data_IF_848585098877
#
_entry.id   IF_848585098877
#
_cell.length_a   1.000
_cell.length_b   1.000
_cell.length_c   1.000
_cell.angle_alpha   90.00
_cell.angle_beta   90.00
_cell.angle_gamma   90.00
#
_symmetry.space_group_name_H-M   'P 1'
#
loop_
_entity.id
_entity.type
_entity.pdbx_description
1 polymer ?
#
# COMPACT_ATOMS: atom_id res chain seq x y z
N UNK A 1 9.32 -13.19 30.79
CA UNK A 1 9.27 -12.35 31.03
C UNK A 1 8.99 -11.88 29.30
N UNK A 2 8.00 -11.17 29.20
CA UNK A 2 7.27 -10.41 28.31
C UNK A 2 8.33 -9.38 28.03
N UNK A 3 9.43 -8.75 27.43
CA UNK A 3 9.66 -7.33 27.18
C UNK A 3 8.42 -6.45 27.17
N UNK A 4 8.82 -5.35 27.58
CA UNK A 4 7.75 -4.52 27.28
C UNK A 4 7.41 -4.01 26.26
N UNK A 5 6.14 -3.78 25.59
CA UNK A 5 5.36 -3.35 24.68
C UNK A 5 5.74 -2.11 24.19
N UNK A 6 6.60 -1.82 22.62
CA UNK A 6 7.20 -0.39 22.38
C UNK A 6 5.94 0.48 21.95
N UNK A 7 5.40 1.44 22.66
CA UNK A 7 4.33 2.19 22.11
C UNK A 7 4.91 3.49 21.23
N UNK A 8 3.89 3.89 20.09
CA UNK A 8 4.63 5.31 20.05
C UNK A 8 5.14 5.98 20.39
N UNK A 9 4.21 6.07 21.86
CA UNK A 9 5.28 7.57 22.53
C UNK A 9 6.87 7.32 22.68
N UNK A 10 7.20 5.77 22.60
CA UNK A 10 8.75 5.83 23.08
C UNK A 10 9.45 6.25 21.63
N UNK A 11 9.07 6.22 20.66
CA UNK A 11 9.90 6.17 19.42
C UNK A 11 8.78 7.55 18.70
N UNK A 12 8.06 8.36 18.57
CA UNK A 12 7.51 9.35 17.90
C UNK A 12 8.28 10.63 18.16
N UNK A 13 8.67 11.23 16.83
CA UNK A 13 9.62 12.33 16.79
C UNK A 13 8.28 13.67 17.09
N UNK A 14 8.92 14.72 17.88
CA UNK A 14 8.22 15.85 18.59
C UNK A 14 8.36 16.64 17.39
N UNK A 15 9.51 17.23 15.92
CA UNK A 15 9.25 17.84 15.54
C UNK A 15 8.30 17.43 14.00
N UNK A 16 7.65 17.82 13.08
CA UNK A 16 7.23 17.93 12.00
C UNK A 16 6.64 19.00 11.47
N UNK A 17 6.81 18.71 9.55
CA UNK A 17 6.23 19.92 9.08
C UNK A 17 4.82 19.34 8.66
N UNK A 18 4.06 20.95 9.12
CA UNK A 18 2.88 21.35 8.45
C UNK A 18 2.41 22.79 7.97
N UNK A 19 0.99 22.40 7.80
CA UNK A 19 0.15 23.77 6.70
C UNK A 19 -0.88 24.08 7.95
N UNK A 20 -1.39 25.23 7.34
CA UNK A 20 -2.68 25.64 7.34
C UNK A 20 -3.53 25.25 6.12
N UNK A 21 -4.78 24.82 6.60
CA UNK A 21 -5.98 24.06 5.61
C UNK A 21 -5.87 24.95 4.29
N UNK A 22 -5.88 26.27 4.72
CA UNK A 22 -5.98 27.09 3.61
C UNK A 22 -4.79 27.65 3.16
N UNK A 23 -3.67 27.51 3.23
CA UNK A 23 -2.39 27.16 2.47
C UNK A 23 -2.27 26.76 0.84
N UNK A 24 -1.55 27.79 0.20
CA UNK A 24 -1.66 27.17 -1.12
C UNK A 24 -0.11 25.48 -1.13
N UNK A 25 -1.12 24.53 -2.00
CA UNK A 25 -0.04 23.64 -2.18
C UNK A 25 1.36 23.63 -2.76
N UNK A 26 1.58 25.09 -3.25
CA UNK A 26 3.03 25.60 -3.53
C UNK A 26 3.85 25.28 -1.93
N UNK A 27 3.69 26.04 -0.79
CA UNK A 27 4.38 25.47 0.43
C UNK A 27 4.48 24.65 1.03
N UNK A 28 3.15 23.31 0.65
CA UNK A 28 3.76 21.89 0.53
C UNK A 28 4.50 21.50 -0.43
N UNK A 29 4.55 21.77 -1.36
CA UNK A 29 5.33 21.23 -3.02
C UNK A 29 7.06 21.77 -2.23
N UNK A 30 7.09 22.87 -1.52
CA UNK A 30 8.53 23.69 -0.96
C UNK A 30 9.18 22.56 0.02
N UNK A 31 8.22 21.88 0.67
CA UNK A 31 8.07 21.04 2.43
C UNK A 31 9.16 19.91 1.52
N UNK A 32 8.29 19.30 0.77
CA UNK A 32 8.57 18.16 -0.02
C UNK A 32 10.17 18.12 -0.35
N UNK A 33 10.30 19.35 -1.21
CA UNK A 33 11.66 19.65 -1.58
C UNK A 33 13.33 19.59 -0.62
N UNK A 34 13.34 19.99 0.32
CA UNK A 34 13.81 20.01 1.12
C UNK A 34 14.40 18.81 2.00
N UNK A 35 13.92 17.89 2.31
CA UNK A 35 14.23 16.54 2.76
C UNK A 35 13.40 15.64 2.33
N UNK A 36 13.25 14.41 2.36
CA UNK A 36 13.21 13.44 2.41
C UNK A 36 11.30 12.64 3.60
N UNK A 37 10.57 14.18 3.26
CA UNK A 37 9.54 14.28 4.20
C UNK A 37 8.35 13.13 4.14
N UNK A 38 7.90 12.41 4.63
CA UNK A 38 6.85 11.43 4.64
C UNK A 38 5.66 11.60 4.37
N UNK A 39 4.90 13.05 5.27
CA UNK A 39 3.75 13.47 4.76
C UNK A 39 4.22 14.67 5.25
N UNK A 40 3.09 15.84 5.29
CA UNK A 40 2.71 17.07 6.27
C UNK A 40 2.04 17.06 6.66
N UNK A 41 1.39 17.83 7.54
CA UNK A 41 0.32 17.51 9.01
C UNK A 41 -0.43 18.77 8.20
N UNK A 42 -1.51 19.14 7.84
CA UNK A 42 -2.73 19.98 7.57
C UNK A 42 -3.09 20.32 8.95
N UNK A 43 -3.78 21.37 9.63
CA UNK A 43 -4.15 21.77 10.51
C UNK A 43 -4.86 23.12 9.94
N UNK A 44 -6.37 22.94 11.30
CA UNK A 44 -6.96 24.13 11.10
C UNK A 44 -6.80 25.32 11.69
N UNK A 45 -8.01 26.50 11.64
CA UNK A 45 -7.63 27.58 12.57
C UNK A 45 -7.22 27.50 14.05
N UNK A 46 -7.49 26.53 14.58
CA UNK A 46 -7.23 26.27 15.78
C UNK A 46 -6.24 25.44 16.29
N UNK A 47 -5.17 25.09 15.01
CA UNK A 47 -4.29 24.20 15.20
C UNK A 47 -4.51 22.65 15.40
N UNK A 48 -5.68 22.26 15.41
CA UNK A 48 -6.55 20.99 15.43
C UNK A 48 -6.06 20.49 14.06
N UNK A 49 -6.06 19.03 14.18
CA UNK A 49 -5.15 18.30 13.34
C UNK A 49 -6.75 18.27 12.09
N UNK A 50 -6.33 18.15 10.86
CA UNK A 50 -7.02 18.15 10.01
C UNK A 50 -6.99 16.86 8.86
N UNK A 51 -5.89 16.60 8.85
CA UNK A 51 -5.40 15.82 8.09
C UNK A 51 -3.93 15.90 7.47
N UNK A 52 -3.44 15.01 6.91
CA UNK A 52 -1.97 14.68 5.92
C UNK A 52 -2.18 14.91 4.56
N UNK A 53 -1.18 15.61 3.63
CA UNK A 53 -0.88 15.30 2.48
C UNK A 53 0.50 14.74 2.48
N UNK A 54 0.41 13.80 1.16
CA UNK A 54 1.60 12.83 0.93
C UNK A 54 1.86 13.30 -0.54
N UNK A 55 3.25 13.43 -0.69
CA UNK A 55 3.99 13.82 -1.87
C UNK A 55 3.44 13.58 -3.25
N UNK A 56 3.03 12.45 -3.59
CA UNK A 56 1.98 11.83 -4.83
C UNK A 56 0.85 12.92 -5.17
N UNK A 57 -0.14 13.49 -4.23
CA UNK A 57 -0.86 14.65 -4.21
C UNK A 57 -0.61 16.07 -5.60
N UNK A 58 0.69 16.10 -5.57
CA UNK A 58 1.16 16.87 -6.21
C UNK A 58 1.18 16.25 -8.21
N UNK A 59 1.61 14.95 -8.33
CA UNK A 59 1.00 14.23 -9.45
C UNK A 59 -0.41 14.15 -9.90
N UNK A 60 -1.29 14.99 -9.49
CA UNK A 60 -2.98 14.96 -9.83
C UNK A 60 -2.40 15.61 -11.53
N UNK A 61 -3.08 15.40 -12.49
CA UNK A 61 -3.43 15.97 -13.45
C UNK A 61 -3.83 17.05 -13.75
N UNK A 62 -3.55 18.17 -14.53
CA UNK A 62 -3.93 19.74 -14.53
C UNK A 62 -4.32 20.16 -12.93
N UNK A 63 -3.42 20.27 -11.66
CA UNK A 63 -3.67 20.54 -10.82
C UNK A 63 -2.69 21.76 -10.62
N UNK A 64 -2.98 23.34 -10.30
CA UNK A 64 -2.60 23.97 -10.25
C UNK A 64 -2.51 24.78 -8.65
N UNK A 65 -0.90 24.45 -8.22
CA UNK A 65 -0.49 24.01 -7.17
C UNK A 65 -0.55 25.45 -6.81
N UNK A 66 -0.82 26.24 -6.92
CA UNK A 66 -0.69 27.91 -6.51
C UNK A 66 -1.96 28.16 -5.78
N UNK A 67 -2.99 27.91 -6.32
CA UNK A 67 -4.35 28.31 -5.93
C UNK A 67 -5.01 27.38 -5.23
N UNK A 68 -4.53 25.74 -5.23
CA UNK A 68 -5.50 24.41 -4.65
C UNK A 68 -4.83 24.79 -3.57
N UNK A 69 -5.92 24.95 -2.70
CA UNK A 69 -5.21 24.99 -1.15
C UNK A 69 -4.90 23.79 -0.28
N UNK A 70 -4.39 23.58 0.56
CA UNK A 70 -4.02 22.44 1.28
C UNK A 70 -5.34 21.45 1.52
N UNK A 71 -5.93 21.95 2.42
CA UNK A 71 -7.30 21.01 2.96
C UNK A 71 -8.06 20.27 1.87
N UNK A 72 -7.98 20.77 0.34
CA UNK A 72 -8.86 20.37 -0.79
C UNK A 72 -8.30 18.53 -0.96
N UNK A 73 -6.56 18.76 -0.77
CA UNK A 73 -6.12 17.16 -0.98
C UNK A 73 -5.68 16.56 0.26
N UNK A 74 -5.98 17.42 1.46
CA UNK A 74 -5.73 16.69 2.75
C UNK A 74 -6.58 15.41 2.56
N UNK A 75 -6.14 13.99 2.87
CA UNK A 75 -6.47 12.92 3.81
C UNK A 75 -6.45 12.79 4.72
N UNK A 76 -8.05 12.41 5.46
CA UNK A 76 -7.72 12.18 6.83
C UNK A 76 -7.43 10.96 7.42
N UNK A 77 -6.88 10.45 8.39
CA UNK A 77 -5.95 9.45 8.95
C UNK A 77 -6.65 9.35 9.98
N UNK A 78 -6.30 8.25 11.02
CA UNK A 78 -7.29 7.45 12.19
C UNK A 78 -5.95 8.17 12.89
N UNK A 79 -6.52 9.02 14.11
CA UNK A 79 -5.89 9.28 14.91
C UNK A 79 -5.41 8.18 15.83
N UNK A 80 -3.85 8.41 16.53
CA UNK A 80 -3.09 7.57 16.87
C UNK A 80 -2.72 8.76 18.10
N UNK A 81 -2.48 7.94 19.22
CA UNK A 81 -2.11 8.98 20.87
C UNK A 81 -0.68 8.39 21.03
N UNK A 82 -0.05 8.21 22.32
CA UNK A 82 1.09 8.12 22.35
C UNK A 82 1.20 6.59 23.15
N UNK A 83 -0.36 6.30 23.96
CA UNK A 83 -0.45 5.02 24.28
C UNK A 83 -0.31 3.66 23.14
N UNK A 84 -0.77 4.12 21.32
CA UNK A 84 -0.88 3.49 20.90
C UNK A 84 0.40 2.17 20.43
N UNK A 85 0.24 1.06 20.24
CA UNK A 85 0.93 0.20 20.04
C UNK A 85 1.80 0.73 18.48
N UNK A 86 3.53 0.00 18.76
CA UNK A 86 3.79 0.52 17.41
C UNK A 86 3.04 -0.70 16.84
N UNK A 87 2.87 -1.99 16.73
CA UNK A 87 1.87 -2.76 16.01
C UNK A 87 0.93 -1.87 15.22
N UNK A 88 0.16 -1.75 15.84
CA UNK A 88 -1.48 -1.19 15.29
C UNK A 88 -1.19 -0.04 14.27
N UNK A 89 -0.39 0.92 15.29
CA UNK A 89 0.17 2.10 14.08
C UNK A 89 1.35 2.08 12.95
N UNK A 90 1.57 0.31 12.93
CA UNK A 90 2.11 -0.43 11.47
C UNK A 90 0.82 -0.75 10.79
N UNK A 91 -0.14 -1.26 11.61
CA UNK A 91 -1.52 -1.53 10.73
C UNK A 91 -2.05 -0.50 9.77
N UNK A 92 -2.12 0.50 10.85
CA UNK A 92 -2.83 1.89 10.30
C UNK A 92 -2.28 2.50 9.20
N UNK A 93 -0.79 2.70 9.06
CA UNK A 93 0.32 2.99 8.09
C UNK A 93 -0.48 2.32 6.54
N UNK A 94 0.09 0.47 7.02
CA UNK A 94 -0.39 -0.23 6.15
C UNK A 94 -1.96 0.09 5.58
N UNK A 95 -2.93 0.16 6.13
CA UNK A 95 -4.18 -0.15 5.53
C UNK A 95 -4.51 1.36 4.63
N UNK A 96 -3.85 2.54 5.11
CA UNK A 96 -4.03 3.77 4.51
C UNK A 96 -3.04 4.34 3.75
N UNK A 97 -2.17 3.19 3.63
CA UNK A 97 -0.69 3.62 2.42
C UNK A 97 -0.09 4.73 2.58
N UNK A 98 0.00 5.23 4.31
CA UNK A 98 0.73 6.09 4.65
C UNK A 98 2.04 5.87 4.98
N UNK A 99 3.52 6.32 4.87
CA UNK A 99 4.81 6.37 5.44
C UNK A 99 4.83 7.13 7.15
N UNK A 100 4.05 7.69 7.34
CA UNK A 100 3.78 8.24 9.03
C UNK A 100 2.59 8.55 9.20
N UNK A 101 2.39 8.40 10.32
CA UNK A 101 0.88 8.94 11.07
C UNK A 101 1.37 10.27 12.18
N UNK A 102 0.54 11.37 11.95
CA UNK A 102 0.32 12.21 13.00
C UNK A 102 0.02 11.49 14.42
N UNK A 103 1.23 12.07 15.46
CA UNK A 103 0.59 11.67 17.19
C UNK A 103 -0.58 13.08 17.57
N UNK A 104 -1.52 12.73 17.78
CA UNK A 104 -2.20 13.63 18.72
C UNK A 104 -2.65 13.51 19.98
N UNK A 105 -2.47 14.18 20.65
CA UNK A 105 -3.53 14.54 22.12
C UNK A 105 -4.30 15.44 21.77
N UNK A 106 -6.21 14.95 22.02
CA UNK A 106 -7.00 15.06 21.68
C UNK A 106 -7.08 15.44 20.29
N UNK A 107 -7.20 16.32 19.51
CA UNK A 107 -7.41 16.77 18.31
C UNK A 107 -6.10 17.46 18.17
N UNK A 108 -4.97 18.26 18.85
CA UNK A 108 -3.98 18.40 18.72
C UNK A 108 -2.35 17.44 18.41
N UNK A 109 -2.17 17.60 16.58
CA UNK A 109 -0.89 17.06 16.88
C UNK A 109 0.66 17.32 17.30
N UNK A 110 1.17 16.55 17.96
CA UNK A 110 1.81 16.67 18.96
C UNK A 110 3.23 16.02 18.44
N UNK A 111 3.14 15.32 17.90
CA UNK A 111 4.26 14.51 16.87
C UNK A 111 4.46 13.96 15.65
N UNK A 112 4.98 12.81 15.43
CA UNK A 112 4.95 12.34 14.38
C UNK A 112 5.94 10.34 14.20
N UNK A 113 5.37 9.26 13.91
CA UNK A 113 5.83 8.50 13.54
C UNK A 113 6.17 8.18 12.35
N UNK A 114 7.14 7.43 11.87
CA UNK A 114 6.93 6.85 10.16
C UNK A 114 7.35 5.57 10.18
N UNK A 115 7.37 5.04 9.41
CA UNK A 115 7.74 4.18 8.88
C UNK A 115 9.57 3.85 9.68
N UNK A 116 10.22 4.12 9.55
CA UNK A 116 11.63 3.94 9.90
C UNK A 116 11.50 4.52 11.29
N UNK A 117 11.34 5.08 11.55
CA UNK A 117 11.03 5.14 13.64
C UNK A 117 10.66 3.80 13.90
N UNK A 118 9.52 3.03 13.36
CA UNK A 118 8.69 1.81 14.39
C UNK A 118 9.82 0.46 13.77
N UNK A 119 10.75 0.84 11.92
CA UNK A 119 11.38 -0.22 12.01
C UNK A 119 12.34 -0.36 12.41
N UNK A 120 13.60 0.98 13.07
CA UNK A 120 14.56 1.08 14.12
C UNK A 120 14.07 0.02 15.24
N UNK A 121 13.10 0.32 15.55
CA UNK A 121 12.61 -0.13 16.93
C UNK A 121 12.51 -1.72 17.01
N UNK A 122 11.91 -2.50 15.68
CA UNK A 122 11.76 -3.67 15.33
C UNK A 122 13.26 -4.07 14.85
N UNK A 123 14.41 -3.23 14.32
CA UNK A 123 15.43 -4.31 14.22
C UNK A 123 15.45 -6.02 14.40
N UNK A 124 15.77 -6.28 15.94
CA UNK A 124 15.94 -7.95 16.25
C UNK A 124 14.85 -8.86 15.61
N UNK A 125 13.51 -8.39 14.82
CA UNK A 125 12.32 -8.87 15.11
C UNK A 125 13.26 -9.03 13.13
N UNK A 126 13.22 -8.18 12.84
CA UNK A 126 13.90 -7.95 11.31
C UNK A 126 14.79 -8.55 10.68
N UNK A 127 15.71 -8.73 11.52
CA UNK A 127 17.03 -9.92 11.30
C UNK A 127 16.68 -10.85 11.00
N UNK A 128 15.72 -11.66 11.12
CA UNK A 128 14.93 -13.03 10.84
C UNK A 128 14.64 -13.05 9.91
N UNK A 129 14.21 -12.13 9.10
CA UNK A 129 13.20 -12.25 7.96
C UNK A 129 14.02 -11.80 6.70
N UNK A 130 13.72 -12.88 5.85
CA UNK A 130 15.00 -12.12 4.64
C UNK A 130 14.09 -11.18 3.44
N UNK A 131 14.76 -10.89 2.60
CA UNK A 131 14.14 -9.74 1.77
C UNK A 131 13.23 -10.22 0.64
N UNK A 132 13.51 -11.58 0.56
CA UNK A 132 12.71 -12.34 -0.60
C UNK A 132 11.47 -12.55 0.05
N UNK A 133 11.46 -13.07 1.18
CA UNK A 133 10.02 -13.44 1.83
C UNK A 133 8.65 -11.72 1.64
N UNK A 134 9.28 -11.07 1.54
CA UNK A 134 8.60 -9.77 1.42
C UNK A 134 8.42 -8.52 0.15
N UNK A 135 9.54 -9.19 -0.68
CA UNK A 135 9.66 -8.46 -1.57
C UNK A 135 8.51 -8.67 -2.77
N UNK A 136 8.28 -7.18 -3.55
CA UNK A 136 7.51 -7.42 -4.30
C UNK A 136 8.62 -8.25 -6.10
N UNK A 137 8.07 -9.19 -6.02
CA UNK A 137 8.66 -9.73 -7.10
C UNK A 137 8.36 -9.47 -8.97
N UNK A 138 9.30 -9.27 -9.21
CA UNK A 138 8.81 -9.00 -10.94
C UNK A 138 8.56 -7.41 -10.88
N UNK A 139 9.22 -6.75 -10.47
CA UNK A 139 8.89 -4.87 -10.44
C UNK A 139 8.30 -4.61 -12.08
N UNK A 140 7.09 -3.85 -11.74
CA UNK A 140 6.74 -2.67 -13.21
C UNK A 140 8.25 -1.79 -13.10
N UNK A 141 8.69 -2.26 -14.69
CA UNK A 141 9.73 -1.39 -15.10
C UNK A 141 9.50 -0.39 -16.26
N UNK A 142 10.51 0.29 -16.37
CA UNK A 142 10.56 1.52 -17.87
C UNK A 142 11.90 1.56 -18.29
N UNK A 143 11.58 0.96 -19.66
CA UNK A 143 13.02 1.66 -20.43
C UNK A 143 13.54 2.72 -20.78
N UNK A 144 15.17 2.97 -20.27
CA UNK A 144 15.38 3.93 -20.28
C UNK A 144 15.16 4.73 -21.68
N UNK A 145 14.74 4.10 -22.91
CA UNK A 145 13.90 5.04 -23.57
C UNK A 145 12.19 5.27 -23.71
N UNK A 146 11.72 4.83 -22.60
CA UNK A 146 10.50 5.36 -22.44
C UNK A 146 10.77 7.14 -21.97
N UNK A 147 9.01 7.49 -22.22
CA UNK A 147 8.85 8.67 -21.96
C UNK A 147 8.88 9.31 -20.24
N UNK A 148 8.58 10.13 -19.76
CA UNK A 148 8.25 10.64 -18.51
C UNK A 148 6.56 10.08 -18.36
N UNK A 149 6.08 10.83 -19.10
CA UNK A 149 4.50 10.92 -19.31
C UNK A 149 3.99 9.38 -19.58
N UNK A 150 4.75 8.09 -20.11
CA UNK A 150 4.56 6.50 -19.64
C UNK A 150 4.77 6.70 -18.23
N UNK A 151 6.04 6.52 -17.44
CA UNK A 151 6.11 6.71 -16.15
C UNK A 151 5.00 6.79 -15.29
N UNK A 152 4.55 8.33 -15.48
CA UNK A 152 3.89 8.63 -14.74
C UNK A 152 2.47 8.08 -14.65
N UNK A 153 2.05 7.75 -15.96
CA UNK A 153 0.64 6.91 -16.32
C UNK A 153 1.05 5.38 -15.11
N UNK A 154 2.04 4.46 -15.64
CA UNK A 154 2.52 4.00 -14.85
C UNK A 154 2.44 3.78 -13.41
N UNK A 155 2.99 4.55 -12.97
CA UNK A 155 3.01 4.95 -11.16
C UNK A 155 1.59 5.20 -10.52
N UNK A 156 0.78 6.10 -11.37
CA UNK A 156 -0.70 6.00 -11.35
C UNK A 156 -1.57 5.14 -11.16
N UNK A 157 -1.46 4.48 -12.32
CA UNK A 157 -2.43 3.12 -13.05
C UNK A 157 -1.90 2.07 -11.33
N UNK A 158 -0.97 1.77 -11.38
CA UNK A 158 -0.29 0.62 -10.02
C UNK A 158 -0.44 1.09 -8.64
N UNK A 159 -0.57 2.47 -8.34
CA UNK A 159 -0.80 3.14 -7.26
C UNK A 159 1.19 3.06 -6.74
N UNK A 160 2.16 2.82 -8.09
CA UNK A 160 3.38 2.50 -7.26
C UNK A 160 4.16 4.10 -7.30
N UNK A 161 5.26 4.39 -6.49
CA UNK A 161 6.06 5.98 -6.27
C UNK A 161 7.31 6.02 -6.85
N UNK A 162 7.76 4.21 -7.63
CA UNK A 162 9.55 3.97 -7.55
C UNK A 162 8.98 3.26 -8.99
N UNK A 163 10.09 2.89 -10.11
CA UNK A 163 9.93 2.35 -11.24
C UNK A 163 11.67 1.60 -11.70
N UNK A 164 11.70 0.48 -11.64
CA UNK A 164 12.96 0.54 -11.89
C UNK A 164 13.15 0.65 -13.30
N UNK A 165 14.35 1.47 -13.79
CA UNK A 165 14.85 1.60 -15.63
C UNK A 165 16.13 0.72 -15.84
N UNK A 166 15.38 -0.15 -16.98
CA UNK A 166 16.04 -1.04 -17.80
C UNK A 166 16.81 -0.59 -18.91
N UNK A 167 17.66 -1.49 -19.18
CA UNK A 167 18.43 -1.33 -20.71
C UNK A 167 18.94 -2.17 -21.00
N UNK A 168 17.82 -3.05 -22.10
CA UNK A 168 18.43 -4.00 -22.50
C UNK A 168 18.62 -5.31 -21.09
N UNK A 169 17.11 -4.90 -20.75
CA UNK A 169 16.90 -6.38 -19.72
C UNK A 169 17.98 -5.98 -18.50
N UNK A 170 18.96 -5.16 -18.43
CA UNK A 170 19.98 -4.60 -16.99
C UNK A 170 19.57 -3.46 -16.44
N UNK A 171 19.56 -3.62 -15.17
CA UNK A 171 19.42 -2.32 -14.07
C UNK A 171 20.26 -1.30 -15.02
N UNK A 172 19.39 -0.24 -15.15
CA UNK A 172 19.93 0.84 -15.60
C UNK A 172 19.96 2.18 -14.49
N UNK A 173 19.19 2.17 -13.64
CA UNK A 173 18.65 3.21 -12.64
C UNK A 173 17.68 2.95 -11.85
N UNK A 174 16.95 4.03 -11.44
CA UNK A 174 15.54 4.16 -10.96
C UNK A 174 14.94 5.47 -10.90
N UNK A 175 13.28 5.74 -11.25
CA UNK A 175 12.87 6.42 -11.16
C UNK A 175 11.52 6.79 -9.93
N UNK A 176 11.80 7.92 -9.10
CA UNK A 176 10.42 8.07 -8.24
C UNK A 176 9.56 9.11 -8.52
N UNK A 177 8.43 9.14 -7.95
CA UNK A 177 7.91 10.04 -7.89
C UNK A 177 8.02 11.43 -7.21
N UNK A 178 8.85 11.41 -6.61
CA UNK A 178 10.03 12.58 -5.75
C UNK A 178 11.02 12.99 -7.31
N UNK A 179 11.32 12.12 -7.88
CA UNK A 179 12.30 12.37 -9.24
C UNK A 179 11.86 13.33 -9.94
N UNK A 180 10.51 13.01 -10.51
CA UNK A 180 9.36 13.67 -11.50
C UNK A 180 9.11 14.80 -10.68
N UNK A 181 8.99 15.38 -9.63
CA UNK A 181 8.09 16.65 -9.11
C UNK A 181 9.44 17.17 -9.11
N UNK A 182 10.44 17.32 -8.48
CA UNK A 182 11.43 18.16 -8.68
C UNK A 182 12.33 18.39 -10.00
N UNK A 183 12.58 17.45 -10.78
CA UNK A 183 13.26 17.66 -12.44
C UNK A 183 12.24 17.83 -13.51
N UNK A 184 10.89 17.63 -13.45
CA UNK A 184 9.84 17.87 -14.17
C UNK A 184 9.12 18.98 -13.74
N UNK A 185 7.98 18.73 -12.84
CA UNK A 185 7.46 20.10 -12.12
C UNK A 185 7.96 21.33 -11.76
N UNK A 186 8.92 21.44 -10.70
CA UNK A 186 10.01 22.29 -10.64
C UNK A 186 11.19 23.16 -11.60
N UNK A 187 11.38 22.98 -12.79
CA UNK A 187 12.44 23.48 -13.36
C UNK A 187 12.78 25.01 -13.09
N UNK A 188 14.00 25.18 -12.26
CA UNK A 188 14.55 26.53 -11.68
C UNK A 188 14.04 27.73 -12.23
N UNK A 189 14.40 28.79 -10.67
CA UNK A 189 13.97 29.42 -10.59
C UNK A 189 14.66 30.83 -11.79
N UNK A 190 14.70 30.56 -12.95
CA UNK A 190 15.42 31.36 -14.52
C UNK A 190 14.17 30.50 -15.27
N UNK A 191 13.06 30.81 -15.19
CA UNK A 191 12.05 31.31 -15.83
C UNK A 191 12.31 32.64 -17.66
N UNK A 192 13.24 32.24 -17.73
CA UNK A 192 13.40 33.80 -18.64
C UNK A 192 11.96 33.96 -19.28
N UNK A 193 11.81 34.89 -19.26
CA UNK A 193 10.17 36.00 -19.64
C UNK A 193 10.37 34.81 -21.39
N UNK A 194 8.72 34.04 -21.05
CA UNK A 194 8.44 33.07 -22.26
C UNK A 194 8.03 32.24 -22.01
N UNK A 195 7.86 31.89 -21.12
CA UNK A 195 7.38 30.16 -21.05
C UNK A 195 5.60 29.74 -21.47
N UNK A 196 6.32 29.08 -22.63
CA UNK A 196 4.00 29.30 -23.65
C UNK A 196 3.94 27.90 -23.03
N UNK A 197 2.40 27.79 -23.09
CA UNK A 197 1.54 26.47 -22.72
C UNK A 197 2.30 25.01 -23.27
N UNK A 198 3.00 25.16 -24.39
CA UNK A 198 3.27 23.62 -25.01
C UNK A 198 4.93 23.79 -24.41
N UNK A 199 5.54 24.23 -23.59
CA UNK A 199 6.73 23.78 -22.38
C UNK A 199 6.70 22.08 -21.85
N UNK A 200 5.30 21.89 -20.64
CA UNK A 200 4.68 21.07 -20.25
C UNK A 200 5.17 19.32 -21.08
N UNK A 201 4.29 19.91 -22.17
CA UNK A 201 4.07 18.59 -22.88
C UNK A 201 5.50 18.15 -24.05
N UNK A 202 5.92 19.14 -23.73
CA UNK A 202 7.84 18.94 -24.37
C UNK A 202 8.39 18.30 -23.02
N UNK A 203 8.25 18.41 -21.96
CA UNK A 203 9.12 18.01 -20.96
C UNK A 203 8.60 16.69 -20.49
N UNK A 204 6.99 16.07 -20.49
CA UNK A 204 6.51 15.09 -20.41
C UNK A 204 6.80 14.19 -21.38
N UNK A 205 7.35 14.40 -22.86
CA UNK A 205 7.76 13.42 -23.74
C UNK A 205 9.32 13.19 -23.67
N UNK A 206 10.14 13.82 -22.39
CA UNK A 206 11.42 13.79 -22.62
C UNK A 206 12.01 11.85 -21.82
N UNK A 207 12.69 11.98 -22.45
CA UNK A 207 13.44 10.13 -21.50
C UNK A 207 13.33 9.93 -20.40
N UNK A 208 13.40 8.62 -19.96
CA UNK A 208 13.52 8.34 -18.26
C UNK A 208 15.03 8.38 -18.05
N UNK A 209 15.95 8.11 -18.88
CA UNK A 209 17.29 8.26 -18.99
C UNK A 209 17.93 9.70 -18.85
N UNK A 210 17.24 10.74 -18.44
CA UNK A 210 17.22 12.36 -18.66
C UNK A 210 17.18 12.56 -17.49
N UNK A 211 15.92 11.77 -16.27
CA UNK A 211 15.39 12.53 -14.98
C UNK A 211 16.02 10.93 -14.12
N UNK A 212 16.63 9.70 -14.88
CA UNK A 212 16.62 8.80 -13.91
C UNK A 212 17.64 9.11 -12.90
N UNK A 213 17.47 8.09 -11.36
CA UNK A 213 18.97 8.48 -10.44
C UNK A 213 20.17 7.25 -10.66
N UNK A 214 20.88 7.67 -10.39
CA UNK A 214 21.78 6.69 -10.58
C UNK A 214 23.37 6.92 -9.73
N UNK A 215 24.00 6.08 -9.15
CA UNK A 215 23.77 4.25 -9.30
C UNK A 215 22.56 4.23 -8.40
N UNK A 216 22.16 2.69 -8.55
CA UNK A 216 20.78 2.01 -7.83
C UNK A 216 21.79 0.98 -6.90
N UNK A 217 21.40 1.40 -5.78
CA UNK A 217 21.31 0.86 -4.59
C UNK A 217 20.09 -0.10 -4.57
N UNK A 218 20.68 -1.53 -4.44
CA UNK A 218 20.35 -2.88 -4.24
C UNK A 218 20.52 -3.99 -3.20
N UNK A 219 19.55 -5.14 -3.43
CA UNK A 219 19.84 -5.65 -2.37
C UNK A 219 19.79 -7.48 -2.82
N UNK A 220 20.37 -8.30 -2.02
CA UNK A 220 20.11 -10.01 -2.52
C UNK A 220 18.53 -10.30 -2.08
N UNK A 221 17.97 -11.13 -2.27
CA UNK A 221 16.95 -11.93 -1.90
C UNK A 221 17.43 -12.50 -0.95
N UNK A 222 18.40 -12.99 -0.49
CA UNK A 222 19.17 -13.72 1.30
C UNK A 222 19.58 -12.54 2.41
N UNK A 223 19.54 -11.50 1.59
CA UNK A 223 19.54 -10.12 2.29
C UNK A 223 18.28 -10.16 3.59
N UNK A 224 18.66 -9.86 4.94
CA UNK A 224 17.81 -9.52 6.04
C UNK A 224 17.03 -8.42 5.72
N UNK A 225 15.89 -7.67 6.18
CA UNK A 225 15.23 -6.77 6.60
C UNK A 225 16.05 -5.59 7.15
N UNK A 226 16.70 -6.14 8.23
CA UNK A 226 17.30 -5.68 8.79
C UNK A 226 18.63 -4.71 8.50
N UNK A 227 19.26 -5.81 7.26
CA UNK A 227 20.60 -5.68 6.19
C UNK A 227 20.08 -4.33 5.16
N UNK A 228 18.47 -4.73 4.67
CA UNK A 228 18.23 -4.14 3.81
C UNK A 228 17.62 -2.71 4.32
N UNK A 229 17.26 -2.22 5.41
CA UNK A 229 16.82 -1.46 6.00
C UNK A 229 18.24 -0.19 6.79
N UNK A 230 18.97 -1.22 6.65
CA UNK A 230 20.27 0.12 7.35
C UNK A 230 20.82 0.56 5.97
N UNK A 231 21.18 -0.25 5.08
CA UNK A 231 21.12 0.21 3.33
C UNK A 231 20.18 1.46 3.00
N UNK A 232 19.34 1.48 2.95
CA UNK A 232 18.47 2.04 3.32
C UNK A 232 18.36 3.37 3.77
N UNK A 233 18.63 3.66 5.46
CA UNK A 233 18.81 4.73 6.22
C UNK A 233 20.38 5.14 5.94
N UNK A 234 21.92 4.35 5.70
CA UNK A 234 22.77 4.88 5.24
C UNK A 234 23.05 5.61 3.80
N UNK A 235 22.00 5.26 3.00
CA UNK A 235 22.12 6.05 1.73
C UNK A 235 20.70 7.44 1.37
N UNK A 236 19.92 7.15 2.47
CA UNK A 236 18.99 8.36 2.71
C UNK A 236 18.05 8.16 1.57
N UNK A 237 17.65 6.71 1.61
CA UNK A 237 16.62 5.76 0.48
C UNK A 237 16.21 5.19 0.67
N UNK A 238 14.22 5.14 0.20
CA UNK A 238 13.20 4.86 1.01
C UNK A 238 13.16 2.93 -0.32
N UNK A 239 13.87 2.68 -0.74
CA UNK A 239 13.81 1.25 -1.56
C UNK A 239 15.11 1.05 -2.06
N UNK A 240 15.57 -0.25 -2.30
CA UNK A 240 16.36 -1.01 -2.88
C UNK A 240 16.09 -2.17 -3.84
N UNK A 241 16.68 -2.06 -4.90
CA UNK A 241 16.30 -3.01 -6.42
C UNK A 241 16.94 -4.52 -5.67
N UNK A 242 16.34 -5.50 -5.97
CA UNK A 242 16.39 -6.59 -5.70
C UNK A 242 16.80 -7.45 -6.95
N UNK A 243 18.26 -7.92 -6.95
CA UNK A 243 19.03 -8.07 -8.33
C UNK A 243 20.07 -9.72 -7.53
N UNK A 244 19.37 -10.80 -8.34
CA UNK A 244 20.13 -12.14 -8.24
C UNK A 244 20.50 -12.26 -9.72
N UNK A 245 22.02 -12.81 -9.34
CA UNK A 245 22.78 -12.92 -10.94
C UNK A 245 22.43 -11.96 -12.15
N UNK A 246 22.79 -10.29 -11.89
CA UNK A 246 22.67 -9.47 -12.10
C UNK A 246 21.18 -9.46 -12.99
N UNK A 247 20.09 -10.02 -12.63
CA UNK A 247 19.06 -9.61 -12.81
C UNK A 247 18.21 -9.14 -12.24
N UNK A 248 17.10 -7.91 -12.26
CA UNK A 248 16.52 -7.59 -11.44
C UNK A 248 15.31 -8.32 -11.40
N UNK A 249 15.24 -8.91 -9.77
CA UNK A 249 14.54 -10.16 -9.31
C UNK A 249 13.16 -9.59 -8.41
N UNK A 250 13.33 -8.05 -7.88
CA UNK A 250 12.33 -7.82 -7.10
C UNK A 250 12.75 -6.29 -6.97
N UNK A 251 11.80 -5.66 -5.70
CA UNK A 251 11.89 -5.02 -5.27
C UNK A 251 11.23 -4.46 -3.62
N UNK A 252 12.18 -3.75 -2.90
CA UNK A 252 12.07 -3.30 -1.62
C UNK A 252 11.39 -2.37 -1.01
N UNK A 253 10.57 -1.65 -0.36
CA UNK A 253 10.35 -0.50 0.17
C UNK A 253 9.87 -0.64 1.62
N UNK A 254 10.12 0.51 2.30
CA UNK A 254 10.07 1.00 3.40
C UNK A 254 8.54 -0.06 4.55
N UNK A 255 7.67 0.01 3.46
CA UNK A 255 6.33 -0.21 3.59
C UNK A 255 6.52 -1.71 3.66
N UNK A 256 6.83 -2.90 2.80
CA UNK A 256 7.28 -4.43 2.62
C UNK A 256 8.10 -4.82 4.28
N UNK A 257 8.82 -3.75 4.27
CA UNK A 257 9.56 -4.46 5.72
C UNK A 257 8.87 -4.13 6.94
N UNK A 258 7.75 -3.18 6.99
CA UNK A 258 6.95 -3.74 8.58
C UNK A 258 5.50 -4.22 7.81
N UNK A 259 5.47 -4.89 6.71
CA UNK A 259 4.31 -5.91 6.33
C UNK A 259 4.52 -6.95 7.26
N UNK A 260 5.58 -7.54 8.11
CA UNK A 260 5.54 -8.24 8.39
C UNK A 260 5.09 -8.21 10.18
N UNK A 261 5.13 -7.07 10.62
CA UNK A 261 5.01 -6.27 11.70
C UNK A 261 3.62 -6.04 11.75
N UNK A 262 2.95 -5.36 10.67
CA UNK A 262 1.74 -5.40 10.57
C UNK A 262 1.07 -6.40 11.09
N UNK A 263 0.94 -7.90 10.54
CA UNK A 263 0.62 -9.27 11.20
C UNK A 263 1.30 -10.02 12.48
N UNK A 264 2.16 -8.80 12.95
CA UNK A 264 2.46 -9.46 14.99
C UNK A 264 1.88 -8.61 15.49
N UNK A 265 0.87 -7.80 15.48
CA UNK A 265 0.23 -7.11 16.26
C UNK A 265 -1.12 -7.95 16.48
N UNK A 266 -1.17 -9.37 16.06
CA UNK A 266 -2.20 -10.32 16.29
C UNK A 266 -1.94 -10.94 17.40
N UNK A 267 -1.75 -10.08 18.17
CA UNK A 267 -2.31 -10.61 19.92
C UNK A 267 -3.66 -10.97 19.96
N UNK A 268 -3.82 -11.99 19.40
CA UNK A 268 -5.14 -13.11 19.79
C UNK A 268 -5.97 -12.65 19.02
N UNK A 269 -6.12 -12.90 17.89
CA UNK A 269 -7.11 -13.23 16.70
C UNK A 269 -7.12 -14.59 16.42
N UNK A 270 -7.39 -15.64 16.89
CA UNK A 270 -7.78 -16.95 15.99
C UNK A 270 -8.84 -16.59 15.28
N UNK A 271 -8.45 -16.40 14.10
CA UNK A 271 -9.90 -16.54 13.01
C UNK A 271 -9.27 -16.48 11.38
N UNK A 272 -10.20 -15.65 10.60
CA UNK A 272 -10.56 -15.71 9.64
C UNK A 272 -10.35 -14.43 9.36
N UNK A 273 -9.75 -13.07 8.98
CA UNK A 273 -9.74 -11.90 8.63
C UNK A 273 -10.66 -11.53 7.35
N UNK A 274 -12.01 -10.68 7.36
CA UNK A 274 -12.46 -10.35 6.13
C UNK A 274 -12.25 -9.08 5.59
N UNK A 275 -11.99 -9.16 4.38
CA UNK A 275 -11.56 -7.70 3.34
C UNK A 275 -12.48 -7.73 2.24
N UNK A 276 -13.28 -6.65 1.96
CA UNK A 276 -14.68 -6.81 0.83
C UNK A 276 -13.81 -5.20 -0.07
N UNK A 277 -13.91 -5.73 -0.71
CA UNK A 277 -13.36 -4.55 -2.07
C UNK A 277 -14.45 -4.63 -3.09
N UNK A 278 -15.26 -3.51 -3.51
CA UNK A 278 -15.87 -2.72 -4.10
C UNK A 278 -15.73 -2.22 -5.42
N UNK A 279 -14.68 -2.24 -5.78
CA UNK A 279 -13.73 -1.68 -6.70
C UNK A 279 -14.52 -1.54 -8.06
N UNK A 280 -14.70 0.03 -8.81
CA UNK A 280 -15.68 0.12 -9.75
C UNK A 280 -16.94 -0.03 -9.92
N UNK A 281 -17.72 -0.05 -8.56
CA UNK A 281 -18.97 -0.12 -8.34
C UNK A 281 -19.34 1.43 -7.43
N UNK A 282 -19.76 2.66 -7.72
CA UNK A 282 -20.09 3.89 -7.15
C UNK A 282 -21.60 3.43 -7.16
N UNK A 283 -21.79 4.08 -5.50
CA UNK A 283 -23.01 3.56 -4.67
C UNK A 283 -23.72 2.99 -4.57
N UNK A 284 -23.04 1.52 -3.95
CA UNK A 284 -23.45 0.61 -3.15
C UNK A 284 -24.19 1.33 -1.78
N UNK A 285 -25.80 1.03 -1.55
CA UNK A 285 -25.81 1.37 -0.34
C UNK A 285 -25.23 1.08 0.99
N UNK A 286 -25.16 1.71 2.00
CA UNK A 286 -24.86 1.47 3.25
C UNK A 286 -25.38 0.08 3.86
N UNK A 287 -27.09 0.02 3.73
CA UNK A 287 -27.57 -1.18 4.14
C UNK A 287 -27.12 -2.66 3.31
N UNK A 288 -26.52 -2.53 2.03
CA UNK A 288 -26.21 -3.39 1.34
C UNK A 288 -24.59 -3.91 1.97
N UNK A 289 -23.97 -2.67 2.16
CA UNK A 289 -22.46 -3.15 2.50
C UNK A 289 -22.68 -4.06 3.96
N UNK A 290 -23.34 -3.66 5.08
CA UNK A 290 -23.82 -4.21 6.35
C UNK A 290 -24.34 -5.38 6.15
N UNK A 291 -25.03 -5.87 5.44
CA UNK A 291 -25.77 -7.36 5.11
C UNK A 291 -24.43 -7.99 4.50
N UNK A 292 -23.52 -7.44 3.63
CA UNK A 292 -22.39 -7.96 3.23
C UNK A 292 -21.55 -8.84 4.27
N UNK A 293 -21.27 -7.62 4.91
CA UNK A 293 -19.78 -8.14 6.11
C UNK A 293 -20.62 -9.10 6.85
N UNK A 294 -22.22 -8.51 7.42
CA UNK A 294 -23.00 -9.66 8.48
C UNK A 294 -22.78 -10.98 8.32
N UNK A 295 -23.21 -11.12 6.35
CA UNK A 295 -22.91 -12.78 5.91
C UNK A 295 -21.38 -13.35 5.87
N UNK A 296 -20.40 -12.21 5.69
CA UNK A 296 -18.99 -12.62 5.52
C UNK A 296 -18.86 -13.21 7.22
N UNK A 297 -19.11 -12.31 8.27
CA UNK A 297 -18.85 -12.42 9.76
C UNK A 297 -19.22 -14.63 10.06
N UNK A 298 -20.69 -14.14 9.45
CA UNK A 298 -21.26 -15.64 9.93
C UNK A 298 -20.68 -16.43 9.23
N UNK A 299 -20.22 -16.43 8.16
CA UNK A 299 -19.49 -17.15 7.12
C UNK A 299 -18.32 -17.97 7.95
N UNK A 300 -17.22 -17.18 8.35
CA UNK A 300 -15.63 -17.05 9.01
C UNK A 300 -16.61 -17.53 10.35
N UNK A 301 -17.36 -17.09 11.17
CA UNK A 301 -17.55 -17.95 12.34
C UNK A 301 -18.29 -19.52 12.29
N UNK A 302 -18.92 -19.97 11.04
CA UNK A 302 -18.89 -21.17 11.13
C UNK A 302 -17.89 -22.44 10.98
N UNK A 303 -16.64 -21.44 10.22
CA UNK A 303 -15.39 -22.24 9.98
C UNK A 303 -14.39 -22.09 10.98
N UNK A 304 -13.77 -21.34 11.67
CA UNK A 304 -12.88 -20.55 12.43
C UNK A 304 -12.35 -21.82 13.38
N UNK A 305 -13.13 -22.60 13.50
CA UNK A 305 -12.98 -24.28 14.59
C UNK A 305 -12.16 -24.91 13.71
N UNK A 306 -12.31 -24.75 12.31
CA UNK A 306 -11.63 -25.74 11.37
C UNK A 306 -10.55 -25.35 10.44
N UNK A 307 -10.06 -24.27 10.32
CA UNK A 307 -9.28 -23.51 9.32
C UNK A 307 -8.19 -23.56 9.88
N UNK A 308 -8.08 -22.98 10.88
CA UNK A 308 -7.17 -21.89 11.36
C UNK A 308 -7.06 -20.71 11.08
N UNK A 309 -5.90 -19.53 10.82
CA UNK A 309 -5.91 -18.50 10.61
C UNK A 309 -5.41 -18.34 9.10
N UNK A 310 -6.06 -16.98 8.76
CA UNK A 310 -6.53 -16.31 7.20
C UNK A 310 -6.78 -15.31 6.89
N UNK A 311 -7.03 -14.86 5.16
CA UNK A 311 -8.33 -14.24 5.01
C UNK A 311 -9.27 -13.98 4.06
N UNK A 312 -10.71 -14.07 4.41
CA UNK A 312 -10.97 -13.82 2.80
C UNK A 312 -11.85 -13.04 2.59
N UNK A 313 -11.30 -13.00 1.66
CA UNK A 313 -11.14 -11.65 0.44
C UNK A 313 -12.56 -11.62 -0.88
N UNK A 314 -13.32 -10.85 -0.16
CA UNK A 314 -14.97 -10.60 -1.29
C UNK A 314 -14.52 -9.70 -2.45
N UNK A 315 -14.00 -9.79 -3.27
CA UNK A 315 -14.09 -8.62 -4.70
C UNK A 315 -15.77 -8.72 -5.58
N UNK A 316 -16.17 -7.45 -5.25
CA UNK A 316 -16.95 -7.15 -6.48
C UNK A 316 -16.70 -5.90 -7.47
N UNK A 317 -17.23 -6.63 -8.79
CA UNK A 317 -17.23 -5.74 -9.77
C UNK A 317 -18.32 -5.64 -10.58
N UNK A 318 -18.57 -4.32 -11.41
CA UNK A 318 -19.77 -4.76 -12.19
C UNK A 318 -19.51 -5.46 -13.51
N UNK A 319 -20.36 -6.50 -13.92
CA UNK A 319 -20.64 -7.25 -14.99
C UNK A 319 -21.17 -6.76 -16.13
N UNK A 320 -20.89 -6.81 -18.00
CA UNK A 320 -21.30 -6.04 -18.62
C UNK A 320 -22.69 -6.08 -19.11
N UNK A 321 -23.23 -6.84 -18.20
CA UNK A 321 -24.41 -6.87 -18.70
C UNK A 321 -25.61 -6.08 -17.71
N UNK A 322 -26.57 -5.61 -18.59
CA UNK A 322 -27.24 -4.76 -17.43
C UNK A 322 -28.82 -4.79 -17.60
N UNK A 323 -29.88 -4.55 -16.98
CA UNK A 323 -31.23 -4.56 -16.46
C UNK A 323 -31.93 -3.53 -16.38
N UNK A 324 -32.35 -2.60 -17.68
CA UNK A 324 -32.64 -0.84 -17.23
C UNK A 324 -30.88 0.03 -16.59
N UNK A 325 -31.48 0.71 -15.77
CA UNK A 325 -29.98 1.51 -15.21
C UNK A 325 -29.66 0.53 -14.12
N UNK A 326 -29.75 -0.69 -13.84
CA UNK A 326 -29.26 -1.56 -12.94
C UNK A 326 -28.31 -2.50 -13.75
N UNK A 327 -26.87 -2.45 -13.12
CA UNK A 327 -25.60 -3.53 -13.73
C UNK A 327 -25.88 -4.75 -12.88
N UNK A 328 -25.13 -6.57 -13.55
CA UNK A 328 -25.44 -7.64 -12.84
C UNK A 328 -24.21 -6.82 -11.79
N UNK A 329 -24.04 -7.54 -10.60
CA UNK A 329 -23.01 -7.80 -9.74
C UNK A 329 -22.28 -8.78 -9.44
N UNK A 330 -20.95 -8.86 -10.11
CA UNK A 330 -19.95 -10.06 -9.74
C UNK A 330 -19.50 -10.03 -8.42
N UNK A 331 -19.54 -11.47 -7.83
CA UNK A 331 -18.39 -11.44 -6.31
C UNK A 331 -18.07 -12.29 -6.49
N UNK A 332 -16.39 -11.99 -6.52
CA UNK A 332 -15.50 -13.33 -6.33
C UNK A 332 -15.13 -13.22 -4.97
N UNK A 333 -15.17 -14.66 -4.41
CA UNK A 333 -14.47 -14.73 -2.82
C UNK A 333 -13.23 -15.38 -3.00
N UNK A 334 -12.98 -14.92 -2.17
CA UNK A 334 -11.18 -16.33 -1.76
C UNK A 334 -10.90 -16.46 -0.08
N UNK A 335 -11.51 -17.57 0.14
CA UNK A 335 -10.75 -17.77 1.57
C UNK A 335 -9.20 -18.56 1.35
N UNK A 336 -8.47 -17.88 1.80
CA UNK A 336 -6.81 -18.63 1.94
C UNK A 336 -6.78 -18.23 3.62
N UNK A 337 -6.63 -19.50 3.82
CA UNK A 337 -5.76 -19.79 5.47
C UNK A 337 -4.38 -20.65 4.99
N UNK A 338 -3.94 -20.57 6.48
CA UNK A 338 -2.59 -21.47 6.97
C UNK A 338 -2.85 -22.94 6.03
N UNK A 339 -3.71 -23.37 6.24
CA UNK A 339 -3.93 -24.68 5.52
C UNK A 339 -4.25 -24.68 4.07
N UNK A 340 -5.54 -23.94 3.79
CA UNK A 340 -6.29 -24.25 2.64
C UNK A 340 -6.98 -22.97 1.76
N UNK A 341 -6.41 -23.12 0.39
CA UNK A 341 -7.17 -21.76 -0.21
C UNK A 341 -8.55 -22.25 -1.12
N UNK A 342 -9.98 -21.39 -1.26
CA UNK A 342 -10.93 -21.72 -1.97
C UNK A 342 -11.14 -20.50 -2.97
N UNK A 343 -12.21 -20.33 -3.69
CA UNK A 343 -12.51 -19.59 -4.63
C UNK A 343 -13.73 -20.03 -4.56
N UNK A 344 -14.44 -18.91 -4.63
CA UNK A 344 -16.18 -19.00 -5.00
C UNK A 344 -16.61 -17.54 -5.94
N UNK A 345 -17.23 -18.06 -6.63
CA UNK A 345 -17.89 -16.59 -7.05
C UNK A 345 -19.47 -16.84 -7.62
N UNK A 346 -19.85 -15.89 -7.62
CA UNK A 346 -21.64 -15.51 -7.66
C UNK A 346 -22.13 -13.93 -8.60
N UNK A 347 -23.21 -14.02 -8.80
CA UNK A 347 -23.29 -12.87 -9.91
C UNK A 347 -25.29 -12.78 -9.54
N UNK A 348 -25.42 -11.44 -9.13
CA UNK A 348 -26.56 -10.98 -8.80
C UNK A 348 -26.91 -9.73 -9.03
N UNK A 349 -28.19 -9.31 -8.59
CA UNK A 349 -28.68 -8.13 -9.09
C UNK A 349 -28.11 -6.52 -8.05
N UNK A 350 -27.88 -7.72 -6.61
CA UNK A 350 -27.72 -6.79 -5.46
C UNK A 350 -26.24 -7.74 -4.73
N UNK A 351 -25.30 -6.81 -4.32
CA UNK A 351 -24.23 -7.22 -3.86
C UNK A 351 -24.24 -8.44 -3.03
N UNK A 352 -25.01 -8.23 -1.40
CA UNK A 352 -25.59 -9.56 -0.62
C UNK A 352 -25.55 -10.71 -1.64
N UNK A 353 -26.74 -10.45 -1.93
CA UNK A 353 -26.83 -12.14 -3.25
C UNK A 353 -26.20 -12.28 -3.84
N UNK A 354 -25.09 -11.56 -4.39
CA UNK A 354 -23.60 -12.28 -5.36
C UNK A 354 -22.57 -12.34 -4.47
N UNK A 355 -22.29 -12.11 -3.50
CA UNK A 355 -21.91 -12.82 -2.14
C UNK A 355 -22.04 -13.82 -1.30
N UNK A 356 -23.79 -14.06 -1.23
CA UNK A 356 -24.20 -15.52 -0.75
C UNK A 356 -24.12 -16.00 -1.65
N UNK A 357 -24.00 -16.14 -2.74
CA UNK A 357 -23.72 -17.00 -3.91
C UNK A 357 -22.13 -17.84 -3.65
N UNK A 358 -21.11 -16.63 -3.80
CA UNK A 358 -20.04 -16.94 -4.18
C UNK A 358 -19.67 -17.73 -2.72
N UNK A 359 -20.04 -17.36 -1.47
CA UNK A 359 -19.94 -18.29 -0.22
C UNK A 359 -20.11 -19.18 -0.41
N UNK A 360 -21.44 -20.22 -0.47
CA UNK A 360 -22.12 -20.85 -0.64
C UNK A 360 -21.18 -22.20 -1.37
N UNK A 361 -20.66 -21.35 -2.57
CA UNK A 361 -19.40 -22.35 -3.12
C UNK A 361 -18.30 -22.85 -2.61
N UNK A 362 -18.20 -21.88 -1.90
CA UNK A 362 -16.95 -21.93 -0.97
C UNK A 362 -16.77 -22.85 0.83
N UNK A 363 -18.43 -22.68 0.66
CA UNK A 363 -18.84 -23.77 2.03
C UNK A 363 -18.88 -24.90 1.36
N UNK A 364 -19.55 -25.33 -0.11
CA UNK A 364 -19.75 -26.66 -0.52
C UNK A 364 -18.24 -27.24 -0.95
N UNK A 365 -17.45 -26.64 -1.18
CA UNK A 365 -16.01 -27.10 -1.31
C UNK A 365 -15.29 -27.76 -0.33
N UNK A 366 -15.47 -26.66 0.93
CA UNK A 366 -15.09 -27.10 2.01
C UNK A 366 -15.54 -28.55 3.03
N UNK A 367 -17.14 -28.67 2.48
CA UNK A 367 -17.64 -29.96 3.00
C UNK A 367 -17.04 -31.16 2.06
N UNK A 368 -16.98 -31.25 0.72
CA UNK A 368 -16.33 -31.97 0.15
C UNK A 368 -15.10 -32.37 0.56
N UNK A 369 -14.10 -31.10 0.97
CA UNK A 369 -12.64 -31.33 1.35
C UNK A 369 -13.01 -32.21 2.22
N UNK A 370 -13.83 -32.01 3.87
CA UNK A 370 -13.80 -32.77 5.11
C UNK A 370 -14.40 -34.06 5.25
N UNK A 371 -15.28 -34.38 3.90
CA UNK A 371 -15.78 -35.78 3.80
C UNK A 371 -13.95 -36.99 2.90
N UNK A 372 -13.79 -36.26 2.20
CA UNK A 372 -12.68 -36.71 1.92
C UNK A 372 -11.14 -37.16 2.59
N UNK A 373 -11.29 -36.09 3.47
CA UNK A 373 -10.12 -35.91 4.46
C UNK A 373 -10.59 -37.32 5.29
N UNK A 374 -11.24 -37.43 5.35
CA UNK A 374 -12.22 -38.42 6.68
C UNK A 374 -12.22 -39.69 5.85
N UNK A 375 -12.38 -39.72 4.81
CA UNK A 375 -12.58 -41.38 4.02
C UNK A 375 -10.84 -41.63 3.63
N UNK A 376 -10.16 -40.74 2.93
CA UNK A 376 -8.55 -40.82 2.97
C UNK A 376 -7.43 -39.89 3.66
N UNK A 377 -7.04 -40.70 4.60
CA UNK A 377 -6.17 -39.63 5.33
C UNK A 377 -5.01 -38.72 4.62
N UNK A 378 -4.23 -39.78 3.55
CA UNK A 378 -3.45 -39.23 2.97
C UNK A 378 -3.20 -38.56 1.90
N UNK A 379 -4.82 -37.95 1.35
CA UNK A 379 -5.12 -36.71 0.42
C UNK A 379 -4.81 -35.22 0.77
N UNK A 380 -4.41 -34.96 2.34
CA UNK A 380 -3.55 -33.73 2.25
C UNK A 380 -2.44 -33.09 1.75
N UNK A 381 -1.78 -34.60 1.87
CA UNK A 381 -0.50 -34.22 1.49
C UNK A 381 -0.02 -34.47 0.05
N UNK A 382 -0.60 -34.85 -0.12
CA UNK A 382 -0.79 -34.62 -2.17
C UNK A 382 -1.30 -33.70 -2.86
N UNK A 383 -2.57 -33.16 -2.21
CA UNK A 383 -2.65 -31.70 -2.68
C UNK A 383 -2.07 -30.35 -1.84
N UNK A 384 -1.16 -30.74 -0.66
CA UNK A 384 -0.38 -29.66 -0.69
C UNK A 384 0.74 -29.46 -1.24
N UNK A 385 1.58 -30.37 -2.08
CA UNK A 385 2.01 -30.44 -3.18
C UNK A 385 1.42 -30.03 -4.57
N UNK A 386 0.25 -29.79 -4.78
CA UNK A 386 -0.44 -29.38 -5.70
C UNK A 386 -0.51 -27.85 -6.47
N UNK A 387 -0.81 -26.81 -5.36
CA UNK A 387 -0.72 -26.22 -4.60
C UNK A 387 0.12 -24.83 -5.67
N UNK A 388 1.60 -25.28 -5.20
CA UNK A 388 2.92 -24.84 -5.94
C UNK A 388 3.24 -24.57 -7.26
N UNK A 389 1.79 -24.88 -8.19
CA UNK A 389 2.10 -25.38 -9.68
C UNK A 389 1.04 -24.16 -10.45
N UNK A 390 0.11 -23.10 -9.51
CA UNK A 390 -0.97 -22.46 -9.86
C UNK A 390 -1.01 -21.06 -10.16
#
# INVERSE_FOLDING_TARGET
>A
MQTPEVTVGDIMQHEFESVHVDEPLTKVSGIFSTKDIPIVVVVDDNREFYGVLVERVLLRPHLNIAETKAGTLAVKTPYITRDTSIYDATRRMVENNLKALPVTEGKKPIGIVSVHDIAEASKEVLRRIKVREVMTDNPISVSVSDTIGKAISLMRENGISRLPVLNRNKLAGIVTVHDIIEKVIKPRERATRGEISGEKAKTLSNKIKDIMTTPVYTALPDDTLATALERMKQHDISCLVVVKDSNVTGIITLMDILSPLAAYGEERREGIMIQVSYNKLPNIPHEDKNRVMEMAERFVKKLEESLGNGYLTLYFKEHKEKHGEMHLIHCRARLKTDKYQFVGTGEAWRADFAAREALSRIERQILIRKELARRYPYVDEIFSQLVDFY
#
